data_IF_663460307327
#
_entry.id   IF_663460307327
#
_cell.length_a   1.000
_cell.length_b   1.000
_cell.length_c   1.000
_cell.angle_alpha   90.00
_cell.angle_beta   90.00
_cell.angle_gamma   90.00
#
_symmetry.space_group_name_H-M   'P 1'
#
loop_
_entity.id
_entity.type
_entity.pdbx_description
1 polymer ?
#
# COMPACT_ATOMS: atom_id res chain seq x y z
N UNK A 1 -34.23 -17.65 -4.18
CA UNK A 1 -33.55 -17.32 -5.40
C UNK A 1 -32.08 -17.49 -5.06
N UNK A 2 -31.73 -18.29 -5.90
CA UNK A 2 -30.18 -18.54 -5.74
C UNK A 2 -29.37 -16.82 -6.08
N UNK A 3 -28.16 -16.77 -5.19
CA UNK A 3 -27.73 -15.40 -5.14
C UNK A 3 -27.15 -15.72 -6.23
N UNK A 4 -26.98 -14.86 -6.88
CA UNK A 4 -26.34 -14.51 -8.45
C UNK A 4 -24.43 -13.79 -7.51
N UNK A 5 -23.46 -15.06 -8.08
CA UNK A 5 -21.87 -14.76 -8.46
C UNK A 5 -21.73 -13.04 -8.83
N UNK A 6 -21.28 -12.37 -7.79
CA UNK A 6 -20.25 -11.13 -8.38
C UNK A 6 -20.10 -10.96 -9.68
N UNK A 7 -19.55 -12.23 -10.64
CA UNK A 7 -19.18 -11.83 -12.14
C UNK A 7 -20.53 -11.96 -12.67
N UNK A 8 -21.37 -12.56 -12.73
CA UNK A 8 -23.02 -11.83 -12.80
C UNK A 8 -23.82 -10.43 -12.74
N UNK A 9 -23.19 -10.14 -11.96
CA UNK A 9 -23.72 -8.49 -11.50
C UNK A 9 -23.10 -7.27 -12.80
N UNK A 10 -24.09 -6.53 -13.01
CA UNK A 10 -23.79 -5.14 -13.48
C UNK A 10 -22.79 -4.61 -12.22
N UNK A 11 -21.55 -3.89 -12.62
CA UNK A 11 -21.01 -3.08 -12.39
C UNK A 11 -21.35 -2.24 -10.65
N UNK A 12 -22.34 -1.16 -10.46
CA UNK A 12 -23.26 -0.88 -10.27
C UNK A 12 -23.81 -1.40 -8.84
N UNK A 13 -24.59 -2.72 -9.67
CA UNK A 13 -24.80 -3.76 -8.24
C UNK A 13 -23.83 -4.77 -7.60
N UNK A 14 -22.86 -5.11 -8.27
CA UNK A 14 -21.49 -5.43 -7.29
C UNK A 14 -21.34 -4.72 -6.71
N UNK A 15 -20.75 -3.31 -6.71
CA UNK A 15 -20.54 -2.30 -6.25
C UNK A 15 -21.32 -2.39 -4.36
N UNK A 16 -22.62 -2.20 -4.91
CA UNK A 16 -23.78 -2.43 -3.77
C UNK A 16 -23.65 -3.73 -2.62
N UNK A 17 -23.08 -4.54 -3.63
CA UNK A 17 -23.20 -6.38 -3.04
C UNK A 17 -21.93 -6.37 -2.18
N UNK A 18 -20.49 -6.03 -2.84
CA UNK A 18 -19.48 -5.96 -2.24
C UNK A 18 -19.14 -4.75 -0.98
N UNK A 19 -19.57 -3.44 -1.01
CA UNK A 19 -19.40 -2.34 -0.07
C UNK A 19 -18.29 -2.37 0.48
N UNK A 20 -17.63 -1.11 -0.71
CA UNK A 20 -16.00 -1.29 -0.26
C UNK A 20 -16.05 -0.15 0.88
N UNK A 21 -14.95 -0.54 1.35
CA UNK A 21 -14.51 1.16 2.30
C UNK A 21 -13.26 1.01 2.49
N UNK A 22 -12.88 2.28 2.28
CA UNK A 22 -11.21 2.47 2.16
C UNK A 22 -10.91 2.57 3.62
N UNK A 23 -9.49 2.57 4.26
CA UNK A 23 -8.83 3.21 5.36
C UNK A 23 -7.11 3.94 4.66
N UNK A 24 -6.81 4.62 5.82
CA UNK A 24 -5.83 5.36 5.51
C UNK A 24 -4.83 5.30 6.79
N UNK A 25 -3.64 4.60 5.79
CA UNK A 25 -2.56 4.30 6.89
C UNK A 25 -1.24 5.37 7.14
N UNK A 26 -1.77 6.41 7.57
CA UNK A 26 -0.15 7.82 8.06
C UNK A 26 0.91 7.17 8.28
N UNK A 27 1.88 6.86 7.93
CA UNK A 27 3.43 7.01 8.21
C UNK A 27 3.98 8.21 8.49
N UNK A 28 4.23 8.53 10.02
CA UNK A 28 4.31 9.83 10.00
C UNK A 28 5.99 10.13 9.64
N UNK A 29 6.46 11.17 8.70
CA UNK A 29 7.89 11.34 8.19
C UNK A 29 9.15 11.77 9.30
N UNK A 30 10.15 11.38 9.07
CA UNK A 30 10.96 11.37 9.77
C UNK A 30 11.83 12.33 9.22
N UNK A 31 12.06 13.98 10.26
CA UNK A 31 12.51 14.98 10.00
C UNK A 31 11.89 16.07 9.06
N UNK A 32 10.48 16.12 9.71
CA UNK A 32 9.39 16.97 8.52
C UNK A 32 9.49 17.12 7.28
N UNK A 33 9.43 15.92 6.83
CA UNK A 33 9.07 15.47 5.35
C UNK A 33 7.44 16.16 5.06
N UNK A 34 6.83 15.24 4.42
CA UNK A 34 5.27 14.99 4.30
C UNK A 34 5.13 14.01 4.37
N UNK A 35 4.01 13.33 5.23
CA UNK A 35 3.85 12.20 5.63
C UNK A 35 3.34 11.37 4.02
N UNK A 36 3.88 9.67 4.36
CA UNK A 36 3.73 9.06 3.54
C UNK A 36 2.24 8.23 3.84
N UNK A 37 1.34 8.75 3.21
CA UNK A 37 0.09 7.73 3.22
C UNK A 37 0.28 6.29 2.14
N UNK A 38 -0.46 5.41 2.84
CA UNK A 38 -0.65 4.14 2.05
C UNK A 38 -2.44 3.76 2.46
N UNK A 39 -3.10 3.58 1.53
CA UNK A 39 -4.62 2.95 1.24
C UNK A 39 -4.50 2.22 1.40
N UNK A 40 -5.43 1.22 2.21
CA UNK A 40 -6.18 0.21 2.02
C UNK A 40 -7.56 -0.02 1.67
N UNK A 41 -8.21 -0.51 1.08
CA UNK A 41 -9.27 -0.86 0.60
C UNK A 41 -9.86 -2.50 0.80
N UNK A 42 -10.82 -2.25 1.35
CA UNK A 42 -11.55 -3.67 2.02
C UNK A 42 -13.07 -3.81 1.47
N UNK A 43 -12.97 -4.88 0.62
CA UNK A 43 -14.54 -4.99 0.43
C UNK A 43 -14.84 -6.01 1.14
N UNK A 44 -16.29 -5.51 1.76
CA UNK A 44 -17.23 -5.34 3.41
C UNK A 44 -18.12 -6.90 3.12
N UNK A 45 -19.24 -6.16 1.93
CA UNK A 45 -20.17 -6.63 1.17
C UNK A 45 -20.70 -8.27 1.45
N UNK A 46 -21.47 -8.65 0.93
CA UNK A 46 -22.10 -10.23 1.45
C UNK A 46 -21.47 -10.82 0.54
N UNK A 47 -21.18 -10.34 -0.66
CA UNK A 47 -20.82 -11.16 -1.40
C UNK A 47 -18.88 -10.77 -1.92
N UNK A 48 -18.57 -10.58 -0.67
CA UNK A 48 -16.70 -10.14 -0.89
C UNK A 48 -16.46 -11.25 -0.16
N UNK A 49 -16.71 -12.63 0.03
CA UNK A 49 -16.18 -13.76 0.52
C UNK A 49 -16.52 -14.59 -0.42
N UNK A 50 -17.14 -14.40 -1.61
CA UNK A 50 -17.00 -15.48 -3.28
C UNK A 50 -15.99 -14.48 -3.92
N UNK A 51 -15.35 -13.87 -3.56
CA UNK A 51 -14.49 -12.83 -4.20
C UNK A 51 -12.91 -13.66 -4.26
N UNK A 52 -12.07 -14.36 -5.08
CA UNK A 52 -10.69 -14.71 -4.80
C UNK A 52 -9.90 -13.32 -3.91
N UNK A 53 -9.55 -14.21 -2.82
CA UNK A 53 -8.66 -13.51 -1.84
C UNK A 53 -7.86 -12.01 -1.98
N UNK A 54 -7.25 -12.33 -3.42
CA UNK A 54 -6.71 -11.34 -3.38
C UNK A 54 -6.94 -9.64 -3.79
N UNK A 55 -8.37 -10.36 -4.41
CA UNK A 55 -9.87 -9.21 -5.21
C UNK A 55 -10.28 -8.79 -3.56
N UNK A 56 -10.25 -9.16 -2.43
CA UNK A 56 -10.88 -7.96 -1.27
C UNK A 56 -10.41 -7.57 -0.64
N UNK A 57 -9.06 -7.37 -0.70
CA UNK A 57 -8.51 -6.47 -0.17
C UNK A 57 -6.99 -5.55 -0.80
N UNK A 58 -7.23 -4.53 -1.32
CA UNK A 58 -6.33 -4.19 -2.15
C UNK A 58 -5.49 -3.17 -1.20
N UNK A 59 -4.07 -2.93 -1.57
CA UNK A 59 -3.19 -1.35 -1.11
C UNK A 59 -2.84 -0.97 -2.01
N UNK A 60 -2.89 0.69 -2.18
CA UNK A 60 -2.33 1.50 -2.59
C UNK A 60 -1.10 2.27 -2.34
N UNK A 61 0.23 2.64 -2.64
CA UNK A 61 1.09 3.61 -2.35
C UNK A 61 0.24 5.05 -2.77
N UNK A 62 0.91 5.72 -1.88
CA UNK A 62 0.37 7.74 -2.62
C UNK A 62 1.15 8.05 -3.87
N UNK A 63 2.39 7.52 -3.70
CA UNK A 63 3.08 8.43 -5.23
C UNK A 63 2.10 7.55 -6.04
N UNK A 64 1.80 6.44 -6.28
CA UNK A 64 1.05 5.61 -7.21
C UNK A 64 -0.48 6.56 -7.78
N UNK A 65 -1.07 6.89 -6.72
CA UNK A 65 -2.18 7.04 -6.72
C UNK A 65 -2.38 8.75 -6.81
N UNK A 66 -1.39 9.48 -6.57
CA UNK A 66 -1.64 11.42 -7.08
C UNK A 66 -1.40 11.59 -8.25
N UNK A 67 -0.49 10.50 -9.43
CA UNK A 67 -0.63 10.60 -10.73
C UNK A 67 -2.19 10.71 -11.54
N UNK A 68 -3.23 9.41 -10.92
CA UNK A 68 -4.41 9.16 -11.77
C UNK A 68 -5.35 9.90 -11.10
N UNK A 69 -5.24 10.40 -9.60
CA UNK A 69 -6.12 11.58 -8.85
C UNK A 69 -5.93 12.79 -9.57
N UNK A 70 -4.75 13.17 -10.05
CA UNK A 70 -4.80 14.41 -10.56
C UNK A 70 -5.75 14.15 -12.11
N UNK A 71 -5.31 13.43 -12.84
CA UNK A 71 -5.87 12.76 -14.13
C UNK A 71 -7.48 12.62 -14.14
N UNK A 72 -7.86 12.69 -12.75
CA UNK A 72 -9.30 12.24 -12.65
C UNK A 72 -10.14 13.80 -12.27
N UNK A 73 -9.03 15.05 -12.28
CA UNK A 73 -9.53 16.38 -11.85
C UNK A 73 -10.12 15.90 -10.41
N UNK A 74 -9.32 15.47 -9.43
CA UNK A 74 -9.30 15.56 -8.29
C UNK A 74 -8.12 16.34 -7.27
N UNK A 75 -7.84 16.79 -5.85
CA UNK A 75 -6.91 16.86 -5.06
C UNK A 75 -6.09 16.11 -5.23
N UNK A 76 -4.87 15.90 -5.78
CA UNK A 76 -3.86 14.83 -5.24
C UNK A 76 -3.25 14.90 -4.15
N UNK A 77 -3.08 15.90 -3.72
CA UNK A 77 -2.79 16.24 -2.18
C UNK A 77 -3.34 15.91 -0.73
N UNK A 78 -5.03 15.67 -1.36
CA UNK A 78 -6.15 15.55 -0.29
C UNK A 78 -5.90 13.90 -0.50
N UNK A 79 -5.87 13.58 0.88
CA UNK A 79 -5.76 11.90 1.29
C UNK A 79 -6.89 11.34 1.26
N UNK A 80 -7.88 12.44 1.45
CA UNK A 80 -9.41 11.62 0.68
C UNK A 80 -9.58 11.78 -0.61
N UNK A 81 -9.17 12.49 -1.38
CA UNK A 81 -9.36 12.19 -2.65
C UNK A 81 -8.29 11.09 -3.09
N UNK A 82 -7.06 10.95 -2.60
CA UNK A 82 -6.37 9.45 -2.91
C UNK A 82 -6.95 8.26 -2.63
N UNK A 83 -7.91 8.50 -1.48
CA UNK A 83 -9.00 7.48 -0.88
C UNK A 83 -9.86 6.67 -1.85
N UNK A 84 -10.57 7.83 -1.96
CA UNK A 84 -12.07 7.67 -3.42
C UNK A 84 -10.95 6.95 -4.42
N UNK A 85 -9.97 7.49 -4.89
CA UNK A 85 -9.47 7.20 -6.24
C UNK A 85 -8.71 5.56 -6.17
N UNK A 86 -8.31 5.09 -4.77
CA UNK A 86 -7.91 3.77 -4.42
C UNK A 86 -8.88 3.12 -4.44
N UNK A 87 -10.06 3.65 -3.48
CA UNK A 87 -11.59 2.45 -3.58
C UNK A 87 -12.22 2.51 -5.27
N UNK A 88 -12.28 3.86 -6.03
CA UNK A 88 -12.26 3.17 -7.52
C UNK A 88 -11.50 1.93 -7.90
N UNK A 89 -10.46 2.35 -8.03
CA UNK A 89 -9.62 1.13 -8.83
C UNK A 89 -9.40 -0.32 -7.89
N UNK A 90 -10.28 -0.03 -7.10
CA UNK A 90 -10.03 -1.30 -6.40
C UNK A 90 -11.30 -2.41 -7.05
N UNK A 91 -12.41 -1.64 -6.81
CA UNK A 91 -13.75 -2.00 -7.29
C UNK A 91 -13.11 -2.41 -8.63
N UNK A 92 -12.85 -1.85 -9.77
CA UNK A 92 -12.89 -1.48 -10.98
C UNK A 92 -11.94 -3.29 -11.20
N UNK A 93 -10.61 -3.27 -10.48
CA UNK A 93 -9.92 -4.07 -10.48
C UNK A 93 -10.37 -5.80 -10.07
N UNK A 94 -11.44 -5.61 -8.62
CA UNK A 94 -11.93 -7.07 -8.17
C UNK A 94 -13.30 -7.30 -8.90
N UNK A 95 -13.87 -6.38 -9.42
CA UNK A 95 -15.26 -6.35 -10.19
C UNK A 95 -14.36 -7.66 -11.96
N UNK A 96 -13.40 -6.66 -12.37
CA UNK A 96 -13.13 -7.25 -13.71
C UNK A 96 -12.29 -8.41 -13.53
N UNK A 97 -11.94 -8.65 -12.75
CA UNK A 97 -11.21 -10.03 -11.88
C UNK A 97 -11.78 -11.21 -11.53
N UNK A 98 -13.56 -10.73 -11.40
CA UNK A 98 -14.41 -12.01 -10.97
C UNK A 98 -15.02 -12.07 -12.47
N UNK A 99 -15.19 -11.48 -12.83
CA UNK A 99 -15.63 -11.51 -14.55
C UNK A 99 -14.79 -12.34 -14.89
N UNK A 100 -13.39 -11.96 -15.43
CA UNK A 100 -12.78 -12.30 -16.20
C UNK A 100 -12.55 -14.09 -15.51
N UNK A 101 -12.12 -14.16 -14.64
CA UNK A 101 -12.21 -15.48 -14.11
C UNK A 101 -13.53 -16.82 -14.47
N UNK A 102 -15.22 -15.99 -14.34
CA UNK A 102 -16.15 -16.92 -14.57
C UNK A 102 -15.74 -16.71 -16.08
N UNK A 103 -15.14 -16.29 -17.12
CA UNK A 103 -15.38 -16.08 -18.27
C UNK A 103 -15.21 -17.72 -19.24
N UNK A 104 -14.14 -18.35 -18.06
CA UNK A 104 -14.06 -19.58 -18.74
C UNK A 104 -15.03 -20.88 -18.35
N UNK A 105 -16.32 -20.44 -17.54
CA UNK A 105 -17.17 -21.08 -16.82
C UNK A 105 -18.49 -21.38 -18.17
N UNK A 106 -19.27 -22.09 -18.34
CA UNK A 106 -20.46 -22.81 -18.87
C UNK A 106 -21.21 -21.75 -19.18
N UNK A 107 -21.85 -20.69 -18.34
CA UNK A 107 -22.66 -19.56 -17.92
C UNK A 107 -22.04 -17.94 -18.99
N UNK A 108 -22.58 -18.25 -20.32
CA UNK A 108 -22.39 -16.51 -20.88
C UNK A 108 -23.13 -15.29 -20.23
N UNK A 109 -22.20 -14.64 -20.24
CA UNK A 109 -22.21 -13.06 -19.03
C UNK A 109 -23.64 -12.18 -19.51
N UNK A 110 -24.73 -11.48 -18.73
CA UNK A 110 -25.33 -10.74 -19.58
C UNK A 110 -24.64 -9.46 -20.51
N UNK A 111 -25.64 -8.92 -21.89
CA UNK A 111 -25.37 -8.39 -21.95
C UNK A 111 -24.67 -6.85 -21.32
N UNK A 112 -25.77 -6.69 -20.29
CA UNK A 112 -25.36 -5.48 -18.99
C UNK A 112 -23.30 -5.57 -18.84
N UNK A 113 -23.66 -6.99 -18.23
CA UNK A 113 -21.84 -7.03 -17.70
C UNK A 113 -20.94 -6.89 -18.61
N UNK A 114 -20.95 -7.48 -19.84
CA UNK A 114 -20.56 -7.58 -21.40
C UNK A 114 -19.92 -5.44 -21.50
N UNK A 115 -21.16 -4.96 -21.67
CA UNK A 115 -21.07 -3.56 -21.93
C UNK A 115 -20.37 -2.83 -20.43
N UNK A 116 -20.61 -3.25 -19.26
CA UNK A 116 -19.84 -2.54 -18.51
C UNK A 116 -18.21 -3.62 -18.10
N UNK A 117 -17.94 -3.74 -18.69
CA UNK A 117 -16.58 -4.89 -19.05
C UNK A 117 -15.98 -3.90 -20.38
N UNK A 118 -16.66 -3.77 -21.01
CA UNK A 118 -15.60 -2.89 -22.24
C UNK A 118 -15.62 -1.18 -21.26
N UNK A 119 -16.64 -0.55 -20.78
CA UNK A 119 -16.39 0.53 -20.61
C UNK A 119 -15.50 0.92 -19.85
N UNK A 120 -14.89 -0.55 -18.89
CA UNK A 120 -14.14 -0.56 -17.42
C UNK A 120 -12.88 -0.65 -18.13
N UNK A 121 -12.75 -1.76 -19.17
CA UNK A 121 -11.21 -1.85 -20.39
C UNK A 121 -10.84 -0.27 -20.61
N UNK A 122 -11.90 0.54 -20.82
CA UNK A 122 -10.91 1.66 -21.35
C UNK A 122 -10.87 2.49 -20.43
N UNK A 123 -11.13 2.38 -19.41
CA UNK A 123 -10.19 3.60 -17.98
C UNK A 123 -11.43 3.37 -17.13
N UNK A 124 -11.37 4.81 -16.57
CA UNK A 124 -12.23 5.63 -15.40
C UNK A 124 -13.73 5.67 -15.60
N UNK A 125 -14.23 6.02 -16.76
CA UNK A 125 -14.86 6.33 -17.81
C UNK A 125 -16.08 5.96 -17.52
N UNK A 126 -16.21 4.92 -16.91
CA UNK A 126 -17.81 4.29 -16.56
C UNK A 126 -18.79 5.57 -16.44
N UNK A 127 -20.35 5.38 -16.49
CA UNK A 127 -21.06 6.27 -16.06
C UNK A 127 -21.12 6.52 -14.13
N UNK A 128 -21.49 5.03 -13.39
CA UNK A 128 -20.88 5.66 -12.13
C UNK A 128 -20.17 5.62 -11.69
N UNK A 129 -18.44 5.51 -12.01
CA UNK A 129 -17.71 6.04 -11.79
C UNK A 129 -17.53 7.81 -11.97
N UNK A 130 -18.07 7.62 -12.55
CA UNK A 130 -17.77 9.35 -13.35
C UNK A 130 -18.92 10.34 -12.38
N UNK A 131 -20.18 9.49 -11.87
CA UNK A 131 -21.21 9.71 -10.90
C UNK A 131 -20.70 9.98 -8.71
N UNK A 132 -19.67 8.85 -8.90
CA UNK A 132 -18.91 8.85 -7.74
C UNK A 132 -17.67 10.14 -7.61
N UNK A 133 -17.40 10.23 -8.79
CA UNK A 133 -16.21 11.41 -8.79
C UNK A 133 -17.01 12.79 -8.57
N UNK A 134 -17.90 12.88 -8.76
CA UNK A 134 -18.88 14.18 -9.18
C UNK A 134 -19.22 14.10 -7.54
N UNK A 135 -19.84 13.16 -6.73
CA UNK A 135 -19.86 13.32 -5.46
C UNK A 135 -18.98 13.36 -4.60
N UNK A 136 -17.32 12.88 -4.92
CA UNK A 136 -16.20 13.63 -3.91
C UNK A 136 -15.93 14.61 -4.69
N UNK A 137 -15.94 15.36 -5.91
CA UNK A 137 -15.84 16.97 -5.42
C UNK A 137 -16.62 17.41 -4.74
N UNK A 138 -17.78 17.24 -5.28
CA UNK A 138 -18.91 17.76 -3.77
C UNK A 138 -18.29 18.29 -2.44
N UNK A 139 -18.29 16.69 -2.45
CA UNK A 139 -17.89 16.40 -0.67
C UNK A 139 -16.80 17.12 -0.41
N UNK A 140 -15.25 17.39 -1.08
CA UNK A 140 -14.45 18.03 -1.07
C UNK A 140 -14.35 19.59 -0.87
N UNK A 141 -15.28 20.08 -1.78
CA UNK A 141 -15.33 21.69 -1.54
C UNK A 141 -16.25 21.56 -0.77
N UNK A 142 -17.54 21.06 0.12
CA UNK A 142 -17.48 21.40 1.03
C UNK A 142 -16.79 21.43 2.54
N UNK A 143 -16.01 20.16 2.52
CA UNK A 143 -14.52 20.11 3.58
C UNK A 143 -14.17 21.83 4.27
N UNK A 144 -13.54 22.71 3.11
CA UNK A 144 -13.35 23.52 3.74
C UNK A 144 -14.08 24.24 4.62
N UNK A 145 -15.44 25.07 4.01
CA UNK A 145 -15.87 25.64 4.78
C UNK A 145 -16.61 24.74 6.02
N UNK A 146 -16.66 23.44 6.16
CA UNK A 146 -17.09 22.87 7.55
C UNK A 146 -15.41 22.80 8.33
N UNK A 147 -14.66 22.64 8.19
CA UNK A 147 -13.43 22.68 9.22
C UNK A 147 -13.13 24.33 9.42
N UNK A 148 -13.70 25.61 8.59
CA UNK A 148 -13.70 27.17 8.82
C UNK A 148 -14.82 27.33 10.44
N UNK A 149 -16.18 26.58 10.08
CA UNK A 149 -16.87 26.52 10.76
C UNK A 149 -16.56 26.06 12.70
N UNK A 150 -15.60 24.94 12.29
CA UNK A 150 -15.02 24.53 13.60
C UNK A 150 -13.65 24.80 14.21
N UNK A 151 -13.69 26.11 13.42
CA UNK A 151 -12.39 26.75 13.82
C UNK A 151 -11.14 25.99 13.70
N UNK A 152 -11.14 24.97 12.76
CA UNK A 152 -9.67 24.47 12.67
C UNK A 152 -9.21 24.44 10.76
N UNK A 153 -8.22 24.77 10.41
CA UNK A 153 -7.43 25.44 9.29
C UNK A 153 -6.89 24.35 8.32
N UNK A 154 -6.79 22.82 9.13
CA UNK A 154 -5.92 21.99 8.53
C UNK A 154 -7.09 20.65 8.60
N UNK A 155 -7.15 19.86 7.12
CA UNK A 155 -7.88 18.56 7.35
C UNK A 155 -7.17 17.61 8.18
N UNK A 156 -7.20 16.95 8.99
CA UNK A 156 -6.71 15.69 9.67
C UNK A 156 -7.63 14.38 9.14
N UNK A 157 -7.23 13.31 8.85
CA UNK A 157 -7.20 11.91 8.63
C UNK A 157 -7.07 11.45 10.07
N UNK A 158 -8.24 10.84 10.89
CA UNK A 158 -7.92 10.10 12.09
C UNK A 158 -7.21 9.08 12.06
N UNK A 159 -5.83 8.24 13.14
CA UNK A 159 -5.92 7.40 13.26
C UNK A 159 -6.87 6.26 13.11
N UNK A 160 -5.89 4.74 13.29
CA UNK A 160 -7.08 3.52 13.04
C UNK A 160 -7.95 4.09 14.35
N UNK A 161 -7.39 4.30 15.57
CA UNK A 161 -8.11 5.28 17.03
C UNK A 161 -8.21 6.39 17.61
N UNK A 162 -9.51 6.81 16.92
CA UNK A 162 -9.14 8.31 18.15
C UNK A 162 -10.13 8.31 19.18
N UNK A 163 -9.87 9.13 20.25
CA UNK A 163 -10.25 9.38 21.50
C UNK A 163 -10.66 10.70 21.69
N UNK A 164 -11.94 11.16 22.26
CA UNK A 164 -12.27 12.71 22.66
C UNK A 164 -13.56 13.05 22.24
N UNK A 165 -14.08 14.17 22.42
CA UNK A 165 -15.20 15.11 22.30
C UNK A 165 -16.07 15.38 20.93
N UNK A 166 -17.15 14.97 20.07
CA UNK A 166 -17.67 15.68 19.04
C UNK A 166 -17.96 17.51 18.95
N UNK A 167 -16.72 17.70 18.43
CA UNK A 167 -17.04 19.28 18.81
C UNK A 167 -18.03 19.97 17.16
N UNK A 168 -17.96 19.20 16.37
CA UNK A 168 -18.80 19.99 15.26
C UNK A 168 -19.28 18.62 14.20
N UNK A 169 -20.34 18.89 13.70
CA UNK A 169 -20.61 17.84 12.76
C UNK A 169 -21.75 18.60 11.63
N UNK A 170 -21.69 18.00 10.49
CA UNK A 170 -22.42 18.21 9.38
C UNK A 170 -23.30 17.02 8.42
N UNK A 171 -23.63 17.27 7.60
CA UNK A 171 -24.34 15.90 7.06
C UNK A 171 -23.60 14.98 6.60
N UNK A 172 -22.32 15.50 6.31
CA UNK A 172 -21.25 14.87 5.36
C UNK A 172 -19.94 14.61 6.51
N UNK A 173 -19.64 15.49 7.34
CA UNK A 173 -18.45 15.11 8.61
C UNK A 173 -18.54 15.43 9.91
N UNK A 174 -18.22 14.66 10.74
CA UNK A 174 -17.93 14.41 12.10
C UNK A 174 -16.56 14.89 12.80
N UNK A 175 -16.58 15.97 13.33
CA UNK A 175 -15.48 16.56 13.86
C UNK A 175 -15.18 16.06 15.23
N UNK A 176 -14.08 15.40 15.29
CA UNK A 176 -13.63 15.11 17.50
C UNK A 176 -12.59 16.04 17.11
N UNK A 177 -12.65 16.64 18.74
CA UNK A 177 -11.46 17.01 19.41
C UNK A 177 -10.58 15.95 19.68
N UNK A 178 -9.72 15.02 19.48
CA UNK A 178 -9.14 14.10 20.51
C UNK A 178 -8.30 14.49 22.15
N UNK A 179 -8.21 13.94 22.60
CA UNK A 179 -7.39 13.75 23.62
C UNK A 179 -6.04 14.65 24.04
N UNK A 180 -5.39 14.15 22.44
CA UNK A 180 -4.46 15.16 22.82
C UNK A 180 -4.04 16.89 21.70
N UNK A 181 -5.32 17.19 21.78
CA UNK A 181 -5.72 17.99 21.42
C UNK A 181 -6.33 18.38 20.12
N UNK A 182 -5.76 17.47 18.79
CA UNK A 182 -5.90 17.63 17.67
C UNK A 182 -7.14 17.28 17.30
N UNK A 183 -8.16 18.09 16.20
CA UNK A 183 -8.90 17.61 15.51
C UNK A 183 -9.27 16.96 14.44
N UNK A 184 -9.68 16.03 14.60
CA UNK A 184 -9.75 14.51 13.36
C UNK A 184 -11.04 15.26 12.54
N UNK A 185 -11.30 14.58 11.19
CA UNK A 185 -12.65 14.85 10.50
C UNK A 185 -12.81 13.37 9.87
N UNK A 186 -14.07 12.61 10.69
CA UNK A 186 -14.44 11.57 9.83
C UNK A 186 -15.43 12.02 8.94
N UNK A 187 -15.73 11.21 8.02
CA UNK A 187 -16.60 10.92 6.83
C UNK A 187 -17.82 9.98 7.59
N UNK A 188 -19.17 10.74 7.17
CA UNK A 188 -20.00 10.18 8.30
C UNK A 188 -20.64 8.82 7.74
N UNK A 189 -20.41 9.11 6.20
CA UNK A 189 -20.73 7.65 5.65
C UNK A 189 -20.16 6.69 6.19
N UNK A 190 -18.53 6.69 6.33
CA UNK A 190 -17.33 5.98 6.67
C UNK A 190 -17.73 5.50 8.35
N UNK A 191 -18.82 6.00 9.34
CA UNK A 191 -19.67 6.00 10.67
C UNK A 191 -20.55 4.85 10.75
N UNK A 192 -20.26 3.79 11.69
CA UNK A 192 -21.07 3.04 11.82
C UNK A 192 -22.57 3.37 12.58
N UNK A 193 -22.15 4.92 13.35
CA UNK A 193 -23.74 5.32 13.67
C UNK A 193 -22.89 6.78 14.08
N UNK A 194 -23.67 8.06 14.25
CA UNK A 194 -23.09 9.36 14.26
C UNK A 194 -23.19 9.37 15.52
N UNK A 195 -22.00 10.11 16.01
CA UNK A 195 -22.40 10.28 17.42
C UNK A 195 -22.83 11.63 17.72
N UNK A 196 -23.52 12.27 18.80
CA UNK A 196 -24.24 13.44 18.81
C UNK A 196 -22.99 14.55 18.98
N UNK A 197 -22.79 15.24 18.89
CA UNK A 197 -22.11 17.02 19.22
C UNK A 197 -22.01 17.03 20.63
N UNK A 198 -20.81 16.79 21.03
CA UNK A 198 -20.62 17.26 22.30
C UNK A 198 -20.27 15.55 23.45
N UNK A 199 -21.08 15.24 22.71
CA UNK A 199 -20.56 13.13 23.18
C UNK A 199 -18.83 13.04 23.16
N UNK A 200 -18.36 12.00 24.53
CA UNK A 200 -17.69 11.90 24.62
C UNK A 200 -17.01 10.54 24.05
N UNK A 201 -16.66 10.34 22.87
CA UNK A 201 -16.60 8.81 22.03
C UNK A 201 -15.18 8.47 21.60
N UNK A 202 -15.05 6.95 21.52
CA UNK A 202 -14.27 6.46 20.79
C UNK A 202 -14.40 6.31 19.08
N UNK A 203 -13.56 6.39 18.28
CA UNK A 203 -14.07 5.57 16.68
C UNK A 203 -12.39 4.90 16.63
N UNK A 204 -12.73 3.86 16.53
CA UNK A 204 -11.82 2.92 15.84
C UNK A 204 -12.07 2.23 14.85
N UNK A 205 -11.10 2.45 13.22
CA UNK A 205 -11.41 2.11 12.32
C UNK A 205 -10.89 0.24 11.75
N UNK A 206 -11.97 -0.14 11.66
CA UNK A 206 -11.89 -1.88 11.37
C UNK A 206 -12.58 -1.63 9.61
N UNK A 207 -11.63 -2.35 8.92
CA UNK A 207 -11.68 -2.41 7.46
C UNK A 207 -12.15 -1.51 6.59
N UNK A 208 -11.62 0.41 7.25
CA UNK A 208 -11.80 1.47 6.53
C UNK A 208 -13.31 1.60 7.40
N UNK A 209 -14.56 1.12 8.28
CA UNK A 209 -15.14 1.25 9.14
C UNK A 209 -14.93 1.78 10.04
N UNK A 210 -15.46 2.77 10.69
CA UNK A 210 -15.10 3.75 11.94
C UNK A 210 -16.83 3.13 12.98
N UNK A 211 -15.92 2.05 13.86
CA UNK A 211 -16.74 1.76 14.83
C UNK A 211 -17.04 2.52 15.87
N UNK A 212 -18.13 3.09 16.25
CA UNK A 212 -18.20 4.01 17.52
C UNK A 212 -18.76 3.71 18.16
N UNK A 213 -18.12 3.99 19.88
CA UNK A 213 -18.02 3.39 21.00
C UNK A 213 -18.27 4.87 22.24
N UNK A 214 -18.87 4.31 22.63
CA UNK A 214 -18.78 5.16 24.17
C UNK A 214 -18.22 5.69 25.31
N UNK A 215 -17.09 6.47 25.56
CA UNK A 215 -16.33 6.31 26.98
C UNK A 215 -16.56 5.35 28.27
N UNK A 216 -15.66 4.84 28.69
CA UNK A 216 -15.49 3.83 29.67
C UNK A 216 -16.06 4.17 30.70
N UNK A 217 -16.53 5.33 30.98
CA UNK A 217 -17.18 5.08 33.36
C UNK A 217 -18.54 4.13 32.43
N UNK A 218 -19.34 3.96 31.50
CA UNK A 218 -20.49 3.19 31.35
C UNK A 218 -20.29 2.07 30.41
N UNK A 219 -19.07 1.47 30.11
CA UNK A 219 -18.81 0.11 29.48
C UNK A 219 -17.86 -0.77 30.00
N UNK A 220 -17.98 -1.79 30.00
CA UNK A 220 -17.25 -3.18 30.42
C UNK A 220 -16.89 -3.99 29.13
N UNK A 221 -15.68 -4.61 28.75
CA UNK A 221 -14.78 -4.82 28.28
C UNK A 221 -14.30 -7.02 28.13
N UNK A 222 -14.70 -7.11 27.45
CA UNK A 222 -14.03 -8.88 27.64
C UNK A 222 -12.61 -8.93 27.55
N UNK A 223 -12.55 -9.95 28.20
CA UNK A 223 -10.75 -10.08 27.48
C UNK A 223 -10.92 -10.36 25.94
N UNK A 224 -9.57 -9.85 25.07
CA UNK A 224 -9.89 -9.99 23.61
C UNK A 224 -9.74 -11.24 22.94
N UNK A 225 -10.79 -11.96 22.07
CA UNK A 225 -10.74 -13.48 21.29
C UNK A 225 -10.47 -13.24 19.65
N UNK A 226 -10.40 -14.23 19.64
CA UNK A 226 -10.83 -14.00 17.57
C UNK A 226 -11.92 -14.69 17.38
N UNK A 227 -12.52 -13.16 16.60
CA UNK A 227 -13.61 -13.69 15.84
C UNK A 227 -13.86 -14.84 15.22
N UNK A 228 -15.12 -15.13 15.06
CA UNK A 228 -14.62 -17.01 14.57
C UNK A 228 -15.85 -16.86 12.91
N UNK A 229 -16.03 -15.11 12.80
CA UNK A 229 -16.35 -15.00 11.42
C UNK A 229 -15.36 -14.33 10.48
N UNK A 230 -14.51 -13.75 11.05
CA UNK A 230 -13.76 -12.67 10.56
C UNK A 230 -12.41 -13.14 10.51
N UNK A 231 -12.15 -14.24 11.81
CA UNK A 231 -10.74 -14.85 12.17
C UNK A 231 -10.06 -13.46 12.47
N UNK A 232 -10.08 -12.01 13.02
CA UNK A 232 -9.78 -11.04 13.18
C UNK A 232 -10.24 -10.86 15.21
N UNK A 233 -9.22 -9.81 15.47
CA UNK A 233 -8.86 -9.69 16.88
C UNK A 233 -9.86 -9.09 17.40
N UNK A 234 -10.76 -9.45 18.75
CA UNK A 234 -12.02 -8.97 18.56
C UNK A 234 -12.22 -8.58 20.41
N UNK A 235 -13.11 -7.17 20.65
CA UNK A 235 -13.27 -7.32 22.43
C UNK A 235 -14.91 -7.34 22.44
N UNK A 236 -15.35 -7.45 23.03
CA UNK A 236 -16.85 -7.57 23.54
C UNK A 236 -17.05 -6.54 24.16
N UNK A 237 -17.90 -5.14 23.98
CA UNK A 237 -18.40 -4.02 25.00
C UNK A 237 -19.74 -4.20 25.21
N UNK A 238 -19.56 -4.29 26.91
CA UNK A 238 -21.24 -3.93 27.19
C UNK A 238 -21.77 -3.20 27.84
N UNK A 239 -22.56 -2.08 27.18
CA UNK A 239 -22.87 -1.09 28.17
C UNK A 239 -23.39 -1.00 29.44
N UNK A 240 -23.09 -0.05 30.26
CA UNK A 240 -23.99 -0.24 31.62
C UNK A 240 -25.54 0.03 31.60
N UNK A 241 -26.26 0.55 30.43
CA UNK A 241 -27.14 0.11 29.71
C UNK A 241 -27.71 -1.52 29.80
N UNK A 242 -28.75 -1.97 30.58
CA UNK A 242 -28.69 -3.16 30.64
C UNK A 242 -29.35 -3.67 29.51
N UNK A 243 -30.41 -2.78 29.15
CA UNK A 243 -31.20 -2.97 27.82
C UNK A 243 -30.48 -3.15 26.61
N UNK A 244 -28.93 -2.69 26.40
CA UNK A 244 -28.69 -2.59 25.50
C UNK A 244 -27.59 -3.78 25.10
N UNK A 245 -27.73 -4.27 23.91
CA UNK A 245 -27.30 -5.79 23.55
C UNK A 245 -25.70 -5.35 23.47
N UNK A 246 -24.83 -6.46 24.14
CA UNK A 246 -23.35 -6.43 23.60
C UNK A 246 -22.56 -6.16 22.70
N UNK A 247 -21.81 -5.71 22.26
CA UNK A 247 -21.40 -5.32 20.72
C UNK A 247 -20.16 -5.69 20.70
N UNK A 248 -19.46 -6.02 19.62
CA UNK A 248 -18.15 -6.82 19.16
C UNK A 248 -17.23 -5.61 18.34
N UNK A 249 -16.08 -5.34 19.05
CA UNK A 249 -14.99 -4.39 18.41
C UNK A 249 -14.24 -4.89 18.00
N UNK A 250 -14.12 -4.48 16.52
CA UNK A 250 -12.93 -5.72 15.80
C UNK A 250 -11.51 -4.81 15.61
N UNK A 251 -10.59 -5.59 15.64
CA UNK A 251 -9.23 -4.70 15.54
C UNK A 251 -8.28 -5.34 14.24
N UNK A 252 -7.82 -4.61 13.26
CA UNK A 252 -6.99 -5.21 11.97
C UNK A 252 -5.83 -6.00 12.25
N UNK A 253 -5.09 -5.33 13.08
CA UNK A 253 -4.31 -6.16 13.68
C UNK A 253 -3.83 -5.78 15.16
N UNK A 254 -3.05 -6.50 16.18
CA UNK A 254 -2.41 -6.13 17.57
C UNK A 254 -2.09 -4.72 17.92
N UNK A 255 -1.36 -3.90 16.84
CA UNK A 255 -1.54 -2.46 16.77
C UNK A 255 -2.08 -1.64 17.61
N UNK A 256 -3.47 -1.87 16.60
CA UNK A 256 -4.75 -0.82 16.68
C UNK A 256 -5.22 -1.06 18.18
N UNK A 257 -5.43 -2.60 18.30
CA UNK A 257 -6.02 -3.47 19.90
C UNK A 257 -5.31 -2.44 21.17
N UNK A 258 -4.21 -2.23 20.16
CA UNK A 258 -3.08 -1.82 21.65
C UNK A 258 -3.51 -0.20 21.54
N UNK A 259 -3.53 0.47 20.86
CA UNK A 259 -3.93 2.21 20.84
C UNK A 259 -5.68 1.91 21.74
N UNK A 260 -6.33 1.04 21.03
CA UNK A 260 -7.35 1.20 21.97
C UNK A 260 -7.29 0.65 23.06
N UNK A 261 -6.21 -0.14 23.33
CA UNK A 261 -6.09 -0.37 24.97
C UNK A 261 -5.35 0.92 25.89
N UNK A 262 -4.50 1.24 25.41
CA UNK A 262 -3.93 2.77 25.69
C UNK A 262 -4.84 4.11 25.91
N UNK A 263 -5.74 4.17 24.81
CA UNK A 263 -6.41 5.36 24.78
C UNK A 263 -7.65 5.06 25.35
N UNK A 264 -7.89 3.65 25.95
CA UNK A 264 -9.25 3.69 27.31
C UNK A 264 -8.68 3.19 28.32
N UNK A 265 -7.03 3.71 29.13
CA UNK A 265 -6.30 3.36 30.01
C UNK A 265 -6.46 1.87 30.52
N UNK A 266 -6.59 1.21 30.12
CA UNK A 266 -6.78 -0.38 30.22
C UNK A 266 -5.41 -1.11 30.37
N UNK A 267 -5.51 -2.13 31.38
CA UNK A 267 -3.73 -2.45 31.51
C UNK A 267 -3.30 -3.38 30.62
N UNK A 268 -1.75 -2.70 30.58
CA UNK A 268 -1.17 -3.11 29.37
C UNK A 268 -1.34 -5.14 29.23
N UNK A 269 -1.87 -6.23 30.65
CA UNK A 269 -1.85 -7.26 30.03
C UNK A 269 -2.99 -8.19 29.24
N UNK A 270 -3.26 -7.22 28.96
CA UNK A 270 -4.56 -7.41 28.10
C UNK A 270 -3.87 -7.34 26.38
N UNK A 271 -2.72 -6.49 26.31
CA UNK A 271 -2.11 -6.21 24.88
C UNK A 271 -1.45 -7.88 24.90
N UNK A 272 -1.02 -8.44 26.14
CA UNK A 272 -0.33 -9.59 25.98
C UNK A 272 -0.80 -10.96 26.14
N UNK A 273 -2.20 -10.38 26.50
CA UNK A 273 -3.31 -11.87 26.11
C UNK A 273 -3.37 -11.70 24.51
N UNK A 274 -3.82 -10.63 23.96
CA UNK A 274 -4.07 -10.46 22.61
C UNK A 274 -2.74 -10.99 21.73
N UNK A 275 -1.87 -10.57 22.20
CA UNK A 275 -0.08 -11.28 21.41
C UNK A 275 -0.99 -13.19 21.41
N UNK A 276 -0.68 -13.07 22.53
CA UNK A 276 -1.57 -14.67 22.90
C UNK A 276 -2.21 -15.08 22.70
N UNK A 277 -3.25 -14.47 22.15
CA UNK A 277 -4.31 -15.30 21.40
C UNK A 277 -3.92 -15.18 20.01
N UNK A 278 -3.77 -14.12 19.15
CA UNK A 278 -3.27 -14.68 17.77
C UNK A 278 -2.19 -15.60 17.98
N UNK A 279 -0.98 -15.38 18.65
CA UNK A 279 -0.16 -16.30 18.23
C UNK A 279 -1.13 -17.87 18.12
N UNK A 280 -1.42 -18.33 19.13
CA UNK A 280 -2.33 -19.16 19.17
C UNK A 280 -2.97 -19.72 18.10
N UNK A 281 -3.10 -18.56 17.19
CA UNK A 281 -4.23 -18.44 15.81
C UNK A 281 -4.22 -17.61 14.78
N UNK A 282 -2.51 -17.50 14.44
CA UNK A 282 -2.31 -16.99 13.47
C UNK A 282 -3.11 -16.88 12.02
N UNK A 283 -3.42 -15.29 11.60
CA UNK A 283 -3.84 -15.02 10.72
C UNK A 283 -3.81 -15.92 9.54
N UNK A 284 -3.96 -16.58 8.31
CA UNK A 284 -3.28 -17.43 7.66
C UNK A 284 -3.08 -16.48 6.70
N UNK A 285 -2.06 -15.74 6.18
CA UNK A 285 -1.49 -14.95 4.92
C UNK A 285 -1.50 -15.71 4.05
N UNK A 286 -2.37 -14.84 2.86
CA UNK A 286 -2.59 -15.39 1.70
C UNK A 286 -1.48 -14.68 1.07
N UNK A 287 -0.75 -15.79 0.60
CA UNK A 287 0.14 -15.49 -0.50
C UNK A 287 -0.34 -15.49 -1.86
N UNK A 288 -0.26 -14.39 -2.49
CA UNK A 288 -1.09 -14.01 -4.11
C UNK A 288 -0.14 -15.53 -4.98
N UNK A 289 -0.83 -16.37 -5.60
CA UNK A 289 0.23 -16.94 -6.50
C UNK A 289 1.07 -15.81 -7.39
N UNK A 290 2.45 -16.67 -7.31
CA UNK A 290 3.17 -15.96 -8.17
C UNK A 290 2.94 -15.70 -9.73
N UNK A 291 3.18 -14.52 -10.23
CA UNK A 291 2.89 -14.49 -11.59
C UNK A 291 3.89 -14.80 -12.43
N UNK A 292 3.71 -15.58 -13.23
CA UNK A 292 4.39 -16.27 -14.30
C UNK A 292 4.67 -15.48 -15.65
N UNK A 293 6.26 -14.97 -16.07
CA UNK A 293 6.27 -14.51 -16.96
C UNK A 293 5.89 -15.33 -18.17
N UNK A 294 5.42 -14.47 -19.34
CA UNK A 294 5.11 -15.69 -20.42
C UNK A 294 6.23 -15.25 -21.47
N UNK A 295 6.88 -13.89 -21.27
CA UNK A 295 8.11 -13.80 -22.25
C UNK A 295 8.87 -12.65 -21.24
N UNK A 296 10.01 -12.75 -22.35
CA UNK A 296 11.13 -11.59 -21.95
C UNK A 296 10.15 -9.87 -21.36
N UNK A 297 10.88 -9.12 -21.06
CA UNK A 297 10.43 -7.84 -21.26
C UNK A 297 10.77 -7.05 -22.27
N UNK A 298 9.60 -6.24 -22.26
CA UNK A 298 9.79 -5.58 -23.99
C UNK A 298 9.26 -3.96 -23.96
N UNK A 299 9.65 -2.71 -24.47
CA UNK A 299 9.13 -1.94 -24.76
C UNK A 299 7.70 -1.73 -25.44
N UNK A 300 6.16 -1.44 -24.37
CA UNK A 300 5.12 -1.24 -25.34
C UNK A 300 5.47 0.09 -26.02
N UNK A 301 4.74 -0.50 -27.67
CA UNK A 301 4.79 1.05 -28.44
C UNK A 301 3.87 1.96 -27.83
N UNK A 302 2.72 1.69 -27.42
CA UNK A 302 1.55 2.61 -26.93
C UNK A 302 2.04 3.18 -26.35
N UNK A 303 2.32 2.84 -25.26
CA UNK A 303 3.19 3.88 -23.93
C UNK A 303 3.97 3.94 -23.57
N UNK A 304 4.82 3.70 -24.73
CA UNK A 304 6.44 3.76 -24.51
C UNK A 304 6.87 3.17 -23.23
N UNK A 305 6.34 2.45 -22.35
CA UNK A 305 6.86 1.81 -21.14
C UNK A 305 7.48 0.63 -21.24
N UNK A 306 8.19 0.05 -20.27
CA UNK A 306 8.74 -1.49 -20.27
C UNK A 306 7.81 -2.53 -19.55
N UNK A 307 7.60 -3.60 -20.37
CA UNK A 307 6.33 -4.27 -20.00
C UNK A 307 6.98 -5.64 -20.30
N UNK A 308 6.11 -6.21 -19.00
CA UNK A 308 5.84 -7.43 -19.12
C UNK A 308 4.63 -8.47 -19.10
N UNK A 309 4.43 -9.04 -19.93
CA UNK A 309 3.54 -10.16 -19.89
C UNK A 309 3.34 -11.17 -19.12
N UNK A 310 2.46 -11.65 -18.55
CA UNK A 310 2.75 -12.32 -17.46
C UNK A 310 0.88 -12.88 -17.37
N UNK A 311 1.22 -14.62 -16.85
CA UNK A 311 -0.30 -15.35 -17.10
C UNK A 311 -0.12 -15.24 -15.45
N UNK A 312 -1.75 -15.39 -15.24
CA UNK A 312 -2.39 -15.68 -13.69
C UNK A 312 -3.59 -16.03 -14.25
N UNK A 313 -3.88 -17.47 -13.52
CA UNK A 313 -5.16 -18.16 -13.88
C UNK A 313 -5.72 -18.17 -15.08
N UNK A 314 -4.70 -19.08 -16.36
CA UNK A 314 -4.58 -18.90 -17.59
C UNK A 314 -4.75 -17.80 -18.20
N UNK A 315 -5.00 -16.74 -17.58
CA UNK A 315 -5.29 -15.26 -18.49
C UNK A 315 -3.96 -14.89 -18.51
N UNK A 316 -3.31 -14.15 -19.80
CA UNK A 316 -2.65 -13.63 -19.91
C UNK A 316 -2.16 -11.43 -19.59
N UNK A 317 -2.01 -11.00 -18.58
CA UNK A 317 -2.01 -10.03 -18.74
C UNK A 317 -0.98 -9.25 -19.24
N UNK A 318 -0.58 -7.94 -19.23
CA UNK A 318 0.45 -7.05 -19.54
C UNK A 318 0.52 -6.05 -18.39
N UNK A 319 1.81 -5.97 -17.59
CA UNK A 319 1.97 -5.17 -16.52
C UNK A 319 3.23 -3.95 -17.47
N UNK A 320 2.53 -2.65 -17.17
CA UNK A 320 3.54 -1.79 -17.40
C UNK A 320 4.37 -0.73 -16.38
N UNK A 321 5.74 -0.76 -16.58
CA UNK A 321 7.04 -0.39 -15.21
C UNK A 321 7.20 0.77 -16.13
N UNK A 322 7.45 2.35 -14.83
CA UNK A 322 8.23 3.45 -15.57
C UNK A 322 9.53 3.25 -16.07
N UNK A 323 10.19 1.98 -15.27
CA UNK A 323 11.01 1.48 -15.53
C UNK A 323 11.98 0.52 -14.92
N UNK A 324 13.36 0.47 -15.88
CA UNK A 324 13.99 -0.70 -14.97
C UNK A 324 14.17 -1.05 -13.42
N UNK A 325 13.80 -0.02 -12.49
CA UNK A 325 13.93 -0.39 -11.18
C UNK A 325 12.97 -0.37 -10.94
N UNK A 326 11.83 -0.28 -11.13
CA UNK A 326 10.33 -0.79 -11.01
C UNK A 326 10.13 -1.78 -10.81
N UNK A 327 10.28 -2.25 -12.32
CA UNK A 327 10.63 -3.80 -12.45
C UNK A 327 11.22 -4.51 -12.02
N UNK A 328 12.35 -4.05 -11.23
CA UNK A 328 13.11 -4.53 -10.53
C UNK A 328 12.78 -4.82 -8.91
N UNK A 329 12.39 -4.18 -8.35
CA UNK A 329 11.57 -3.93 -7.00
C UNK A 329 10.62 -4.64 -6.92
N UNK A 330 9.62 -5.19 -8.49
CA UNK A 330 8.83 -5.88 -8.14
C UNK A 330 8.73 -7.32 -8.68
N UNK A 331 10.20 -7.62 -9.32
CA UNK A 331 10.34 -8.68 -9.81
C UNK A 331 10.11 -10.13 -8.88
N UNK A 332 10.34 -10.07 -7.53
CA UNK A 332 9.62 -11.05 -6.53
C UNK A 332 8.37 -11.94 -7.07
N UNK A 333 7.75 -10.59 -7.25
CA UNK A 333 5.85 -10.71 -7.58
C UNK A 333 5.47 -11.29 -8.86
N UNK A 334 6.00 -10.37 -9.70
CA UNK A 334 6.26 -11.24 -11.54
C UNK A 334 6.98 -12.40 -12.00
N UNK A 335 8.03 -13.42 -10.84
CA UNK A 335 8.67 -13.99 -11.05
C UNK A 335 9.79 -14.02 -12.10
N UNK A 336 10.20 -12.59 -12.17
CA UNK A 336 11.42 -12.22 -13.03
C UNK A 336 12.48 -12.45 -12.50
N UNK A 337 13.07 -13.32 -13.40
CA UNK A 337 15.03 -13.55 -13.69
C UNK A 337 15.69 -12.44 -13.63
N UNK A 338 16.97 -12.94 -13.19
CA UNK A 338 18.22 -11.45 -13.67
C UNK A 338 18.08 -11.10 -15.19
N UNK A 339 18.11 -12.11 -15.57
CA UNK A 339 18.25 -12.35 -17.14
C UNK A 339 16.89 -11.14 -17.40
N UNK A 340 16.17 -11.54 -17.42
CA UNK A 340 14.71 -10.66 -17.42
C UNK A 340 14.94 -8.99 -17.11
N UNK A 341 15.65 -8.70 -15.95
CA UNK A 341 15.80 -7.51 -15.46
C UNK A 341 17.17 -6.42 -16.28
N UNK A 342 18.00 -7.22 -16.45
CA UNK A 342 19.22 -6.88 -17.31
C UNK A 342 18.44 -6.80 -18.63
N UNK A 343 17.66 -7.19 -18.93
CA UNK A 343 16.60 -7.06 -20.76
C UNK A 343 16.18 -5.68 -20.63
N UNK A 344 15.20 -5.45 -19.37
CA UNK A 344 14.76 -4.17 -18.94
C UNK A 344 15.57 -2.94 -18.96
N UNK A 345 16.45 -3.12 -18.03
CA UNK A 345 17.44 -2.26 -18.25
C UNK A 345 18.15 -1.63 -19.74
N UNK A 346 18.61 -2.86 -20.47
CA UNK A 346 18.54 -2.85 -21.88
C UNK A 346 18.30 -1.80 -22.71
N UNK A 347 16.80 -2.37 -22.37
CA UNK A 347 15.60 -2.29 -23.41
C UNK A 347 15.46 -0.74 -22.78
N UNK A 348 15.82 0.01 -21.63
CA UNK A 348 16.08 1.39 -21.55
C UNK A 348 16.72 2.29 -21.93
N UNK A 349 18.15 1.63 -22.13
CA UNK A 349 19.07 2.13 -22.87
C UNK A 349 18.74 2.62 -24.21
N UNK A 350 18.16 1.39 -24.89
CA UNK A 350 17.68 1.53 -26.45
C UNK A 350 16.52 2.71 -26.56
N UNK A 351 15.60 2.64 -25.82
CA UNK A 351 14.86 3.82 -25.44
C UNK A 351 15.31 5.02 -25.37
N UNK A 352 16.21 5.35 -24.55
CA UNK A 352 17.07 6.51 -24.19
C UNK A 352 17.88 7.26 -25.36
N UNK A 353 19.03 6.10 -26.05
CA UNK A 353 19.67 6.03 -27.12
C UNK A 353 18.08 6.89 -28.78
N UNK A 354 17.10 6.14 -28.76
CA UNK A 354 16.67 6.72 -29.64
C UNK A 354 15.37 8.10 -29.57
N UNK A 355 15.82 8.48 -28.04
CA UNK A 355 14.97 10.34 -27.83
C UNK A 355 15.78 11.04 -28.11
N UNK A 356 17.51 10.78 -28.63
CA UNK A 356 18.34 11.54 -29.05
C UNK A 356 19.29 12.24 -28.09
N UNK A 357 20.39 12.94 -28.13
CA UNK A 357 21.49 13.19 -27.69
C UNK A 357 20.69 14.46 -26.17
N UNK A 358 19.36 14.54 -25.64
CA UNK A 358 19.14 15.42 -24.79
C UNK A 358 19.19 14.48 -23.63
N UNK A 359 18.99 13.48 -23.55
CA UNK A 359 18.19 12.59 -22.51
C UNK A 359 20.28 11.61 -22.02
N UNK A 360 21.03 11.71 -23.00
CA UNK A 360 22.05 11.15 -22.52
C UNK A 360 22.95 11.72 -21.79
N UNK A 361 23.04 13.29 -21.98
CA UNK A 361 23.51 14.43 -21.18
C UNK A 361 22.98 14.10 -19.46
N UNK A 362 21.54 13.60 -19.39
CA UNK A 362 20.48 13.59 -17.99
C UNK A 362 21.31 12.16 -17.63
N UNK A 363 21.43 11.39 -18.18
CA UNK A 363 22.32 10.17 -17.55
C UNK A 363 23.24 10.49 -17.09
N UNK A 364 24.41 11.10 -17.82
CA UNK A 364 25.55 11.21 -17.45
C UNK A 364 25.65 12.56 -16.60
N UNK A 365 24.76 12.95 -16.40
CA UNK A 365 24.33 14.17 -15.21
C UNK A 365 23.91 13.06 -13.98
N UNK A 366 23.14 12.72 -13.60
CA UNK A 366 22.44 11.86 -12.94
C UNK A 366 23.60 10.28 -12.30
N UNK A 367 24.68 10.28 -13.62
CA UNK A 367 25.66 9.25 -12.87
C UNK A 367 26.52 9.97 -11.98
N UNK A 368 26.86 11.72 -12.47
CA UNK A 368 27.39 12.35 -11.75
C UNK A 368 26.72 12.94 -10.41
N UNK A 369 25.63 12.65 -10.16
CA UNK A 369 24.89 13.65 -9.20
C UNK A 369 25.23 11.94 -8.40
N UNK A 370 24.21 11.32 -8.42
CA UNK A 370 24.17 9.64 -7.61
C UNK A 370 25.59 9.75 -7.39
N UNK A 371 27.37 10.08 -7.76
CA UNK A 371 27.89 9.80 -7.34
C UNK A 371 28.41 10.97 -6.04
N UNK A 372 28.37 11.77 -6.35
CA UNK A 372 28.20 13.14 -6.19
C UNK A 372 27.76 13.21 -4.46
N UNK A 373 26.65 12.44 -4.25
CA UNK A 373 25.73 12.13 -3.52
C UNK A 373 26.15 10.80 -2.70
N UNK A 374 26.20 9.56 -3.43
CA UNK A 374 27.11 8.90 -2.48
C UNK A 374 28.29 9.44 -1.88
N UNK A 375 29.38 10.14 -2.38
CA UNK A 375 30.30 10.56 -1.77
C UNK A 375 30.24 11.56 -0.50
N UNK A 376 28.91 11.72 -0.48
CA UNK A 376 28.14 13.27 0.36
C UNK A 376 28.33 12.05 1.37
N UNK A 377 26.89 10.75 1.56
CA UNK A 377 27.03 9.88 2.55
C UNK A 377 28.02 9.46 3.04
N UNK A 378 28.78 8.93 2.36
CA UNK A 378 30.31 8.55 2.75
C UNK A 378 30.86 9.12 3.46
N UNK A 379 31.16 10.46 3.23
CA UNK A 379 31.62 11.59 4.35
C UNK A 379 31.19 11.89 5.34
N UNK A 380 30.05 11.93 5.44
CA UNK A 380 28.84 12.19 6.79
C UNK A 380 29.08 11.01 7.54
N UNK A 381 29.60 9.61 7.05
CA UNK A 381 29.19 8.59 8.13
C UNK A 381 31.06 8.72 8.39
N UNK A 382 32.13 9.32 7.93
CA UNK A 382 33.43 9.08 8.02
C UNK A 382 34.58 8.22 7.66
N UNK A 383 34.00 7.54 6.36
CA UNK A 383 34.71 6.68 5.36
C UNK A 383 35.68 7.74 4.60
N UNK A 384 36.62 6.66 4.30
CA UNK A 384 37.60 7.35 3.56
C UNK A 384 37.06 7.20 2.08
N UNK A 385 37.42 8.02 1.34
CA UNK A 385 36.62 8.29 -0.42
C UNK A 385 37.42 7.16 -1.11
N UNK A 386 35.92 6.62 -1.67
CA UNK A 386 35.46 5.20 -2.18
C UNK A 386 36.61 5.19 -3.42
N UNK A 387 37.16 3.51 -3.99
CA UNK A 387 37.69 3.44 -5.07
C UNK A 387 36.67 3.24 -5.67
N UNK A 388 36.64 3.40 -7.22
CA UNK A 388 35.79 2.72 -7.82
C UNK A 388 36.10 1.22 -8.83
N UNK A 389 34.76 0.53 -8.25
CA UNK A 389 35.43 -1.10 -9.12
C UNK A 389 35.26 -1.22 -10.40
N UNK A 390 35.47 -2.55 -11.03
CA UNK A 390 35.20 -2.70 -12.10
C UNK A 390 35.98 -2.45 -13.81
N UNK A 391 37.33 -1.49 -13.16
CA UNK A 391 38.14 -1.25 -13.88
C UNK A 391 39.38 -2.47 -14.41
N UNK A 392 39.35 -3.35 -13.43
CA UNK A 392 40.50 -4.19 -13.14
C UNK A 392 39.41 -5.20 -12.31
N UNK A 393 39.56 -6.87 -13.17
CA UNK A 393 38.93 -7.95 -12.47
C UNK A 393 39.66 -8.16 -11.15
N UNK A 394 38.49 -7.91 -9.88
CA UNK A 394 39.06 -8.15 -8.55
C UNK A 394 37.67 -8.26 -8.23
N UNK A 395 37.81 -8.94 -6.35
CA UNK A 395 36.93 -9.56 -5.72
C UNK A 395 36.62 -8.66 -4.88
N UNK A 396 35.59 -8.40 -4.12
CA UNK A 396 35.51 -7.82 -3.47
C UNK A 396 34.50 -8.38 -1.89
N UNK A 397 34.64 -8.14 -0.64
CA UNK A 397 34.08 -8.83 0.17
C UNK A 397 33.69 -7.70 1.20
N UNK A 398 32.26 -8.09 2.00
CA UNK A 398 31.85 -7.28 3.20
C UNK A 398 30.38 -6.73 3.34
N UNK A 399 30.13 -6.26 3.71
CA UNK A 399 28.30 -4.94 3.84
C UNK A 399 28.17 -4.19 3.16
N UNK A 400 26.83 -3.98 2.63
CA UNK A 400 26.80 -2.74 1.60
C UNK A 400 26.39 -1.58 2.72
N UNK A 401 27.28 -0.47 2.80
CA UNK A 401 26.90 0.66 3.60
C UNK A 401 26.22 1.67 3.47
N UNK A 402 25.78 2.30 1.64
CA UNK A 402 24.87 3.08 1.36
C UNK A 402 24.63 2.34 0.13
N UNK A 403 23.72 2.79 -0.79
CA UNK A 403 22.69 2.86 -1.75
C UNK A 403 22.82 4.39 -2.39
N UNK A 404 22.82 4.64 -3.35
CA UNK A 404 22.14 5.14 -4.19
C UNK A 404 21.58 5.37 -5.51
N UNK A 405 20.93 6.42 -6.34
CA UNK A 405 19.92 5.65 -7.51
C UNK A 405 21.00 5.00 -8.62
N UNK A 406 22.30 5.34 -8.58
CA UNK A 406 23.16 4.33 -9.25
C UNK A 406 24.29 3.58 -8.92
N UNK A 407 24.58 3.86 -7.60
CA UNK A 407 25.69 3.18 -6.81
C UNK A 407 25.54 2.84 -5.41
N UNK A 408 26.52 1.37 -5.25
CA UNK A 408 26.27 0.84 -4.15
C UNK A 408 27.71 1.51 -3.42
N UNK A 409 27.49 1.23 -2.22
CA UNK A 409 29.38 1.54 -1.52
C UNK A 409 28.97 -0.03 -0.30
N UNK A 410 30.36 -0.93 -1.09
CA UNK A 410 30.94 -1.83 -0.26
C UNK A 410 31.97 -1.19 1.04
N UNK A 411 31.37 -2.04 1.97
CA UNK A 411 32.47 -2.07 2.72
C UNK A 411 33.92 -2.74 3.26
N UNK A 412 34.95 -3.06 2.53
CA UNK A 412 35.75 -4.17 2.29
C UNK A 412 36.57 -4.63 3.67
N UNK A 413 36.57 -3.49 4.51
CA UNK A 413 37.02 -3.83 5.93
C UNK A 413 38.48 -2.38 6.11
N UNK A 414 38.41 -2.25 7.22
CA UNK A 414 39.64 -1.41 7.64
C UNK A 414 38.82 0.22 7.04
N UNK A 415 37.93 0.02 7.31
CA UNK A 415 36.84 1.43 6.71
C UNK A 415 37.45 1.82 5.10
N UNK A 416 38.08 0.66 4.58
CA UNK A 416 37.86 1.32 3.29
C UNK A 416 36.62 0.70 2.47
N UNK A 417 36.18 1.97 1.43
CA UNK A 417 34.82 1.29 0.69
C UNK A 417 34.85 1.70 -0.69
N UNK A 418 34.56 0.65 -1.63
CA UNK A 418 34.39 0.32 -2.69
C UNK A 418 33.16 0.60 -3.51
N UNK A 419 33.19 1.56 -4.20
CA UNK A 419 31.95 2.16 -4.86
C UNK A 419 31.79 1.17 -6.58
N UNK A 420 30.56 0.60 -6.84
CA UNK A 420 30.08 -0.17 -7.76
C UNK A 420 29.42 0.65 -8.42
N UNK A 421 29.08 0.91 -9.99
CA UNK A 421 27.56 1.33 -10.41
C UNK A 421 26.88 -0.40 -10.59
N UNK A 422 25.89 0.27 -10.24
CA UNK A 422 24.75 -0.72 -9.90
C UNK A 422 24.77 -1.46 -11.53
N UNK A 423 24.40 -1.17 -12.58
CA UNK A 423 24.36 -1.83 -13.87
C UNK A 423 24.96 -2.54 -14.60
N UNK A 424 26.90 -2.54 -13.40
CA UNK A 424 27.78 -3.66 -14.29
C UNK A 424 27.34 -4.56 -13.11
N UNK A 425 26.51 -4.47 -12.32
CA UNK A 425 26.16 -5.78 -10.95
C UNK A 425 25.15 -6.62 -11.92
N UNK A 426 24.92 -7.76 -12.07
CA UNK A 426 24.50 -9.26 -11.93
C UNK A 426 22.69 -8.99 -10.46
N UNK A 427 22.74 -8.18 -9.70
CA UNK A 427 21.52 -8.29 -8.81
C UNK A 427 22.65 -6.50 -8.11
N UNK A 428 21.15 -6.08 -7.91
CA UNK A 428 21.26 -5.16 -7.40
C UNK A 428 21.03 -5.05 -5.34
N UNK A 429 22.15 -4.71 -4.99
CA UNK A 429 22.10 -4.91 -3.36
C UNK A 429 21.54 -3.89 -2.85
N UNK A 430 20.78 -4.66 -1.43
CA UNK A 430 20.93 -3.25 -0.70
C UNK A 430 21.39 -2.86 0.87
N UNK A 431 21.33 -2.08 1.55
CA UNK A 431 22.16 -1.46 2.34
C UNK A 431 21.85 -2.65 3.39
N UNK A 432 22.81 -3.04 4.19
CA UNK A 432 23.25 -4.15 4.96
C UNK A 432 23.19 -5.81 4.16
N UNK A 433 22.94 -5.89 3.29
CA UNK A 433 23.12 -7.16 2.69
C UNK A 433 25.11 -7.53 2.89
N UNK A 434 25.16 -8.63 3.51
CA UNK A 434 26.58 -8.85 2.85
C UNK A 434 27.12 -9.79 2.05
N UNK A 435 27.37 -9.00 1.26
CA UNK A 435 27.93 -9.58 -0.46
C UNK A 435 29.81 -10.05 -0.87
N UNK A 436 29.63 -10.96 -1.39
CA UNK A 436 30.77 -11.13 -2.46
C UNK A 436 30.58 -10.75 -3.80
N UNK A 437 31.19 -10.17 -4.67
CA UNK A 437 31.46 -8.74 -5.62
C UNK A 437 32.38 -9.44 -6.78
N UNK A 438 32.67 -10.26 -7.36
CA UNK A 438 33.48 -10.78 -8.43
C UNK A 438 32.84 -10.29 -9.61
N UNK A 439 34.68 -8.93 -10.13
CA UNK A 439 34.40 -8.26 -11.37
C UNK A 439 35.62 -9.39 -12.37
N UNK A 440 34.68 -9.48 -13.46
CA UNK A 440 35.22 -10.06 -14.89
C UNK A 440 35.01 -8.92 -15.60
N UNK A 441 35.84 -8.90 -16.52
CA UNK A 441 35.51 -8.01 -18.05
C UNK A 441 34.94 -6.83 -17.96
N UNK A 442 34.70 -6.09 -16.54
CA UNK A 442 33.60 -5.09 -16.47
C UNK A 442 32.25 -5.21 -15.49
N UNK A 443 32.03 -6.52 -15.42
CA UNK A 443 30.24 -7.00 -15.35
C UNK A 443 30.97 -7.71 -13.47
N UNK A 444 30.31 -7.47 -12.91
CA UNK A 444 29.91 -7.87 -11.42
C UNK A 444 29.08 -8.87 -11.11
N UNK A 445 29.21 -10.35 -10.75
CA UNK A 445 28.35 -11.22 -10.22
C UNK A 445 28.48 -10.90 -8.40
N UNK A 446 27.50 -11.23 -8.22
CA UNK A 446 26.98 -10.85 -6.71
C UNK A 446 26.57 -12.05 -6.09
N UNK A 447 27.21 -12.54 -4.81
CA UNK A 447 26.59 -13.81 -4.54
C UNK A 447 26.62 -13.45 -2.91
N UNK A 448 25.45 -13.44 -2.28
CA UNK A 448 25.17 -13.50 -1.03
C UNK A 448 25.91 -14.43 -0.01
N UNK A 449 26.65 -13.22 1.09
CA UNK A 449 27.54 -14.39 2.23
C UNK A 449 26.51 -15.21 3.13
N UNK A 450 26.78 -15.91 3.16
CA UNK A 450 25.52 -16.95 4.44
C UNK A 450 26.08 -16.16 5.82
N UNK A 451 24.97 -15.74 6.12
CA UNK A 451 25.98 -15.48 7.69
C UNK A 451 25.81 -16.59 8.14
N UNK A 452 27.07 -16.99 8.80
CA UNK A 452 27.79 -18.04 9.69
C UNK A 452 26.79 -17.30 11.05
N UNK A 453 25.75 -18.69 11.19
CA UNK A 453 24.36 -18.60 12.40
C UNK A 453 25.64 -18.83 13.68
N UNK A 454 24.93 -17.59 14.53
CA UNK A 454 25.76 -17.91 15.88
C UNK A 454 26.06 -18.92 15.92
N UNK A 455 27.39 -19.41 16.51
CA UNK A 455 27.74 -20.77 16.75
C UNK A 455 28.28 -21.08 18.27
N UNK A 456 27.29 -21.03 18.99
CA UNK A 456 27.83 -21.20 20.73
C UNK A 456 29.10 -21.85 20.69
N UNK A 457 30.21 -21.40 21.18
CA UNK A 457 31.21 -22.14 22.37
C UNK A 457 31.85 -22.14 21.82
N UNK A 458 33.09 -21.03 22.46
CA UNK A 458 33.65 -21.21 23.54
C UNK A 458 34.59 -20.31 24.44
#
# INVERSE_FOLDING_TARGET
MAEKSPSQLPFAEFVKAVQPTGAVSRVPSVNGAADVYTYNVYMNGPLSQELPRYAQEHTHKDVTLQALTEKLQLNPLSARDNLKVAELVSLRSAWMTAVLENSMGPEPHSPEVLRDYTALSEGMNHPWIQEELEKQRGLSAKLGSTLARAGVARDVIPKDVSVGKVVAQTDDFTLQRTQNGEVVTHENRRLQALPAIGADVMVSYYRGSGQVVDQLEKVKFSEPFIDPKTEDLAVRVTSADKDAPPRVVLFNNVQSYAQFVEAHGLGERLVQSAFNVRALRPKTEFKAPPRKPVKMPYLDEASNCLAVDYEENEIVYTALFEDAKAMASLSREFNLSAKAIAEAHRLEELQAARQGPGQVANVDQELKQSELDMRATLKEQDFALPEKSGAQDRHYMGPVVAVTSMHVAQDIGRRQIVMHDIRTLDKAPAVGDRLNIRFKDGRGAVTDMVTAGKDLGR
#
